data_IF_670674151856
#
_entry.id   IF_670674151856
#
_cell.length_a   1.000
_cell.length_b   1.000
_cell.length_c   1.000
_cell.angle_alpha   90.00
_cell.angle_beta   90.00
_cell.angle_gamma   90.00
#
_symmetry.space_group_name_H-M   'P 1'
#
loop_
_entity.id
_entity.type
_entity.pdbx_description
1 polymer ?
#
# COMPACT_ATOMS: atom_id res chain seq x y z
N UNK A 1 5.44 22.37 -26.84
CA UNK A 1 3.95 21.70 -26.24
C UNK A 1 3.51 20.86 -27.31
N UNK A 2 3.28 19.80 -27.26
CA UNK A 2 3.28 19.03 -26.02
C UNK A 2 3.19 17.33 -26.10
N UNK A 3 4.12 16.69 -25.45
CA UNK A 3 4.20 15.10 -25.36
C UNK A 3 4.47 14.38 -24.03
N UNK A 4 4.30 15.23 -22.92
CA UNK A 4 4.57 14.90 -21.69
C UNK A 4 3.66 14.57 -20.51
N UNK A 5 2.02 14.61 -21.29
CA UNK A 5 0.84 14.55 -20.53
C UNK A 5 0.62 13.04 -20.92
N UNK A 6 0.38 12.06 -20.29
CA UNK A 6 -0.10 10.86 -20.99
C UNK A 6 -1.52 10.41 -21.50
N UNK A 7 -2.01 9.75 -22.61
CA UNK A 7 -3.23 10.13 -22.77
C UNK A 7 -4.50 9.38 -21.86
N UNK A 8 -5.49 10.10 -21.71
CA UNK A 8 -6.45 10.33 -20.60
C UNK A 8 -6.94 8.92 -20.51
N UNK A 9 -6.89 8.34 -21.92
CA UNK A 9 -7.31 6.73 -21.90
C UNK A 9 -6.68 5.76 -21.30
N UNK A 10 -4.85 6.23 -21.60
CA UNK A 10 -3.83 5.54 -20.66
C UNK A 10 -3.81 5.54 -19.41
N UNK A 11 -4.15 6.90 -18.72
CA UNK A 11 -4.51 7.13 -17.22
C UNK A 11 -5.65 6.39 -16.80
N UNK A 12 -6.77 6.23 -17.45
CA UNK A 12 -7.86 5.61 -17.05
C UNK A 12 -7.77 4.26 -17.23
N UNK A 13 -7.26 3.55 -17.92
CA UNK A 13 -6.62 1.71 -18.20
C UNK A 13 -5.40 1.66 -16.20
N UNK A 14 -4.79 2.94 -16.73
CA UNK A 14 -3.58 2.86 -15.24
C UNK A 14 -4.07 3.10 -14.12
N UNK A 15 -5.36 3.56 -13.90
CA UNK A 15 -5.98 3.94 -12.60
C UNK A 15 -6.86 2.57 -12.42
N UNK A 16 -7.44 2.06 -13.30
CA UNK A 16 -8.37 0.89 -13.48
C UNK A 16 -7.36 -0.57 -12.70
N UNK A 17 -6.29 -0.63 -13.20
CA UNK A 17 -5.48 -1.68 -12.85
C UNK A 17 -4.69 -1.40 -11.31
N UNK A 18 -4.63 -0.02 -10.88
CA UNK A 18 -3.87 0.90 -9.68
C UNK A 18 -5.27 0.23 -8.57
N UNK A 19 -6.03 0.38 -8.73
CA UNK A 19 -7.38 0.58 -8.34
C UNK A 19 -7.66 -1.02 -7.47
N UNK A 20 -8.10 -1.99 -8.50
CA UNK A 20 -7.92 -3.25 -8.57
C UNK A 20 -6.76 -3.75 -7.85
N UNK A 21 -5.68 -3.46 -7.81
CA UNK A 21 -4.84 -3.96 -6.99
C UNK A 21 -4.79 -3.44 -5.71
N UNK A 22 -5.07 -2.07 -5.55
CA UNK A 22 -5.38 -1.53 -4.35
C UNK A 22 -6.58 -2.43 -3.60
N UNK A 23 -7.44 -3.11 -3.96
CA UNK A 23 -8.45 -2.97 -3.61
C UNK A 23 -8.08 -4.72 -3.27
N UNK A 24 -7.10 -5.30 -4.04
CA UNK A 24 -6.57 -7.00 -3.47
C UNK A 24 -5.74 -6.73 -2.38
N UNK A 25 -5.02 -5.88 -2.51
CA UNK A 25 -4.20 -5.82 -1.33
C UNK A 25 -4.97 -5.35 0.20
N UNK A 26 -6.20 -4.84 0.52
CA UNK A 26 -6.96 -3.98 1.36
C UNK A 26 -7.71 -5.32 1.48
N UNK A 27 -8.13 -6.00 0.44
CA UNK A 27 -8.90 -7.66 0.82
C UNK A 27 -7.59 -8.34 2.02
N UNK A 28 -6.57 -8.35 1.09
CA UNK A 28 -5.51 -9.63 2.28
C UNK A 28 -5.18 -8.60 3.34
N UNK A 29 -4.92 -7.41 3.38
CA UNK A 29 -4.95 -6.57 4.89
C UNK A 29 -5.87 -7.36 5.52
N UNK A 30 -7.44 -7.33 5.07
CA UNK A 30 -8.28 -7.37 6.29
C UNK A 30 -8.56 -9.53 6.41
N UNK A 31 -8.15 -9.84 5.34
CA UNK A 31 -8.20 -11.30 5.86
C UNK A 31 -7.15 -12.04 6.77
N UNK A 32 -5.54 -10.67 6.40
CA UNK A 32 -4.90 -11.33 7.41
C UNK A 32 -4.97 -11.21 8.64
N UNK A 33 -5.81 -9.52 8.83
CA UNK A 33 -6.36 -9.37 10.18
C UNK A 33 -6.84 -9.85 10.97
N UNK A 34 -8.09 -10.61 10.08
CA UNK A 34 -9.34 -11.63 10.71
C UNK A 34 -8.61 -12.94 11.37
N UNK A 35 -7.74 -13.51 10.54
CA UNK A 35 -6.77 -14.53 11.08
C UNK A 35 -5.77 -14.62 11.93
N UNK A 36 -5.34 -13.54 12.09
CA UNK A 36 -4.58 -13.11 13.48
C UNK A 36 -5.56 -12.94 14.70
N UNK A 37 -7.08 -13.07 14.75
CA UNK A 37 -7.94 -12.97 15.80
C UNK A 37 -7.40 -13.97 16.78
N UNK A 38 -7.39 -14.10 18.06
CA UNK A 38 -7.69 -14.80 19.16
C UNK A 38 -8.42 -16.20 19.07
N UNK A 39 -9.03 -15.94 18.56
CA UNK A 39 -10.23 -17.65 18.56
C UNK A 39 -10.31 -18.10 16.84
N UNK A 40 -9.24 -17.92 16.44
CA UNK A 40 -9.42 -18.38 15.04
C UNK A 40 -7.99 -18.82 14.48
N UNK A 41 -6.91 -18.30 15.16
CA UNK A 41 -5.54 -17.86 14.71
C UNK A 41 -4.83 -19.57 14.96
N UNK A 42 -5.41 -20.55 15.87
CA UNK A 42 -4.92 -21.78 15.83
C UNK A 42 -5.35 -23.00 14.74
N UNK A 43 -6.48 -22.41 14.23
CA UNK A 43 -6.88 -22.95 12.97
C UNK A 43 -6.94 -22.43 11.46
N UNK A 44 -5.98 -21.26 11.28
CA UNK A 44 -5.91 -20.11 10.28
C UNK A 44 -4.51 -20.15 9.30
N UNK A 45 -4.57 -20.11 8.20
CA UNK A 45 -3.43 -19.66 8.19
C UNK A 45 -2.46 -18.52 8.86
N UNK A 46 -2.56 -17.88 9.21
CA UNK A 46 -1.44 -16.95 9.96
C UNK A 46 -1.16 -17.74 11.46
N UNK A 47 -1.68 -18.40 11.64
CA UNK A 47 -1.33 -18.94 13.00
C UNK A 47 -0.23 -20.62 12.65
N UNK A 48 -0.81 -21.10 10.87
CA UNK A 48 0.31 -21.86 10.76
C UNK A 48 1.53 -21.57 10.15
N UNK A 49 1.23 -20.44 9.94
CA UNK A 49 2.67 -19.64 9.33
C UNK A 49 3.45 -19.28 11.17
N UNK A 50 2.71 -18.63 11.52
CA UNK A 50 3.58 -18.57 12.95
C UNK A 50 3.95 -19.48 13.45
N UNK A 51 3.56 -20.66 13.68
CA UNK A 51 4.15 -21.83 14.13
C UNK A 51 5.41 -22.36 13.03
N UNK A 52 5.82 -22.00 12.26
CA UNK A 52 6.64 -22.36 11.58
C UNK A 52 8.13 -21.22 11.63
N UNK A 53 7.44 -19.96 11.60
CA UNK A 53 8.05 -18.68 11.97
C UNK A 53 7.68 -17.41 12.40
N UNK A 54 7.30 -17.26 13.18
CA UNK A 54 6.72 -16.08 13.83
C UNK A 54 6.76 -14.34 12.72
N UNK A 55 8.04 -14.19 12.60
CA UNK A 55 8.64 -13.31 11.49
C UNK A 55 8.42 -13.20 10.21
N UNK A 56 8.16 -14.60 9.92
CA UNK A 56 7.42 -14.96 8.09
C UNK A 56 6.02 -14.04 7.98
N UNK A 57 5.28 -14.14 9.23
CA UNK A 57 3.98 -13.43 9.28
C UNK A 57 4.27 -12.07 9.23
N UNK A 58 4.71 -10.97 10.65
CA UNK A 58 5.25 -9.86 10.28
C UNK A 58 5.46 -9.69 9.05
N UNK A 59 6.70 -10.00 8.01
CA UNK A 59 7.00 -9.76 6.73
C UNK A 59 5.84 -9.48 5.97
N UNK A 60 4.96 -10.62 5.99
CA UNK A 60 3.80 -10.91 4.75
C UNK A 60 2.92 -9.66 5.11
N UNK A 61 2.62 -9.25 6.37
CA UNK A 61 2.14 -8.71 7.01
C UNK A 61 2.29 -6.78 6.10
N UNK A 62 4.15 -6.36 6.58
CA UNK A 62 4.64 -5.40 5.93
C UNK A 62 4.65 -5.30 4.67
N UNK A 63 4.86 -6.68 4.07
CA UNK A 63 4.79 -6.40 2.34
C UNK A 63 3.13 -6.27 1.71
N UNK A 64 2.41 -6.72 2.21
CA UNK A 64 0.81 -6.34 2.01
C UNK A 64 0.18 -5.05 2.34
N UNK A 65 1.04 -4.44 3.46
CA UNK A 65 0.72 -2.88 3.85
C UNK A 65 1.38 -2.29 2.81
N UNK A 66 2.50 -2.06 2.40
CA UNK A 66 3.54 -2.06 1.22
C UNK A 66 2.79 -1.46 -0.07
N UNK A 67 2.52 -2.90 -0.38
CA UNK A 67 1.16 -3.35 -1.88
C UNK A 67 0.30 -2.29 -1.50
N UNK A 68 -0.36 -1.52 -0.28
CA UNK A 68 -1.65 -1.03 -0.56
C UNK A 68 -0.88 0.27 -0.62
N UNK A 69 -0.17 0.99 -0.28
CA UNK A 69 1.41 2.16 -0.17
C UNK A 69 1.01 2.35 -1.60
N UNK A 70 1.87 1.19 -2.36
CA UNK A 70 2.64 1.39 -3.49
C UNK A 70 1.10 1.73 -4.75
N UNK A 71 -0.08 0.98 -4.61
CA UNK A 71 -0.54 0.96 -5.61
C UNK A 71 -1.46 2.28 -5.32
N UNK A 72 -2.06 2.58 -3.84
CA UNK A 72 -2.64 3.27 -3.21
C UNK A 72 -2.66 4.50 -3.61
N UNK A 73 -0.97 4.81 -3.53
CA UNK A 73 -0.86 6.13 -4.39
C UNK A 73 -0.44 6.19 -5.35
N UNK A 74 0.11 5.60 -6.54
CA UNK A 74 -0.10 5.59 -8.15
C UNK A 74 -1.56 5.64 -8.52
N UNK A 75 -2.65 5.07 -8.09
CA UNK A 75 -4.30 5.23 -8.07
C UNK A 75 -4.16 7.26 -7.82
N UNK A 76 -4.07 7.27 -6.51
CA UNK A 76 -4.21 8.90 -6.47
C UNK A 76 -3.34 9.66 -7.00
N UNK A 77 -2.65 9.36 -7.17
CA UNK A 77 -1.33 10.55 -8.09
C UNK A 77 -2.40 10.42 -9.85
N UNK A 78 -2.47 9.33 -10.48
CA UNK A 78 -3.01 9.49 -11.66
C UNK A 78 -4.18 9.70 -11.47
N UNK A 79 -5.06 9.84 -10.49
CA UNK A 79 -6.53 10.02 -10.35
C UNK A 79 -6.61 11.71 -10.27
N UNK A 80 -5.61 12.28 -9.66
CA UNK A 80 -5.58 13.54 -9.46
C UNK A 80 -4.73 14.31 -10.55
N UNK A 81 -4.18 13.91 -11.12
CA UNK A 81 -3.29 14.32 -12.57
C UNK A 81 -4.95 14.35 -14.35
N UNK A 82 -5.81 13.30 -13.17
CA UNK A 82 -6.72 12.89 -14.43
C UNK A 82 -7.88 14.04 -14.70
N UNK A 83 -7.91 14.62 -13.01
CA UNK A 83 -9.36 15.19 -12.85
C UNK A 83 -8.69 17.11 -13.01
N UNK A 84 -7.37 16.92 -12.64
CA UNK A 84 -7.09 18.65 -12.47
C UNK A 84 -6.03 19.00 -13.03
N UNK A 85 -5.82 17.58 -14.11
CA UNK A 85 -4.77 18.21 -15.05
C UNK A 85 -2.92 18.66 -14.74
N UNK A 86 -2.80 18.30 -13.00
CA UNK A 86 -2.06 19.22 -12.57
C UNK A 86 -1.41 17.43 -11.71
N UNK A 87 -0.08 17.44 -11.85
CA UNK A 87 1.04 16.49 -11.56
C UNK A 87 0.71 16.36 -9.80
N UNK A 88 0.35 14.95 -9.56
CA UNK A 88 0.44 15.43 -7.73
C UNK A 88 1.92 15.24 -7.13
N UNK A 89 1.87 16.01 -6.26
CA UNK A 89 3.11 16.24 -5.18
C UNK A 89 3.38 15.70 -4.24
N UNK A 90 4.35 16.19 -3.25
CA UNK A 90 4.58 15.46 -1.96
C UNK A 90 3.32 15.14 -0.88
N UNK A 91 2.49 15.92 -0.87
CA UNK A 91 0.83 15.92 -0.13
C UNK A 91 0.43 14.75 -0.28
N UNK A 92 -0.25 14.27 -1.43
CA UNK A 92 -0.80 13.09 -1.94
C UNK A 92 -0.18 12.06 -1.16
N UNK A 93 1.28 11.95 -1.33
CA UNK A 93 2.10 10.71 -1.17
C UNK A 93 2.10 10.88 0.60
N UNK A 94 2.76 11.71 1.42
CA UNK A 94 2.38 11.74 2.44
C UNK A 94 0.81 11.91 3.33
N UNK A 95 -0.40 11.88 2.48
CA UNK A 95 -1.70 11.57 2.69
C UNK A 95 -1.53 10.17 2.87
N UNK A 96 -1.42 9.48 1.56
CA UNK A 96 -0.89 7.91 1.35
C UNK A 96 -0.45 6.99 2.58
N UNK A 97 0.95 7.72 3.20
CA UNK A 97 1.88 7.40 4.34
C UNK A 97 1.01 7.10 5.65
N UNK A 98 0.53 8.22 5.80
CA UNK A 98 -0.47 8.39 6.92
C UNK A 98 -1.87 7.42 6.98
N UNK A 99 -2.26 7.81 6.05
CA UNK A 99 -3.80 6.28 5.46
C UNK A 99 -3.14 4.87 5.86
N UNK A 100 -1.66 4.81 5.52
CA UNK A 100 -1.06 3.10 5.31
C UNK A 100 -1.10 3.13 6.91
N UNK A 101 -0.53 4.08 7.47
CA UNK A 101 0.20 3.83 9.13
C UNK A 101 -1.08 3.71 9.36
N UNK A 102 -2.46 4.42 9.42
CA UNK A 102 -3.42 4.17 10.42
C UNK A 102 -3.49 2.98 10.04
N UNK A 103 -4.19 2.46 8.87
CA UNK A 103 -4.21 0.71 8.46
C UNK A 103 -3.48 -0.12 9.08
N UNK A 104 -2.26 0.24 8.85
CA UNK A 104 -1.55 -0.40 10.08
C UNK A 104 -1.30 -0.95 11.23
N UNK A 105 -1.63 0.38 12.13
CA UNK A 105 -2.13 0.45 13.54
C UNK A 105 -2.90 -0.81 13.76
N UNK A 106 -4.28 -0.12 13.26
CA UNK A 106 -5.55 -0.87 13.04
C UNK A 106 -5.61 -2.38 13.28
N UNK A 107 -4.98 -2.90 12.13
CA UNK A 107 -4.90 -4.08 11.94
C UNK A 107 -3.60 -5.02 12.58
N UNK A 108 -2.56 -4.56 12.51
CA UNK A 108 -1.47 -5.23 12.99
C UNK A 108 -0.60 -4.69 14.47
N UNK A 109 -0.98 -3.34 14.89
CA UNK A 109 -0.26 -2.81 15.83
C UNK A 109 1.01 -1.96 15.30
N UNK A 110 1.34 -1.32 16.08
CA UNK A 110 2.55 -0.40 16.05
C UNK A 110 4.04 -1.01 15.62
N UNK A 111 4.81 -2.01 15.93
CA UNK A 111 5.34 -2.90 15.06
C UNK A 111 5.15 -3.00 13.56
N UNK A 112 3.95 -3.61 13.30
CA UNK A 112 3.96 -3.47 11.63
C UNK A 112 3.38 -2.02 10.75
N UNK A 113 2.71 -1.18 11.75
CA UNK A 113 3.15 0.18 11.48
C UNK A 113 4.61 0.77 10.81
N UNK A 114 5.54 0.68 12.22
CA UNK A 114 6.84 0.91 12.16
C UNK A 114 7.19 0.67 10.84
N UNK A 115 7.09 -0.88 10.63
CA UNK A 115 7.63 -1.74 9.40
C UNK A 115 7.26 -1.41 7.78
N UNK A 116 5.91 -0.95 8.08
CA UNK A 116 5.22 -0.45 6.74
C UNK A 116 6.14 1.00 6.36
N UNK A 117 5.88 1.43 7.32
CA UNK A 117 6.39 3.45 7.65
C UNK A 117 7.57 3.53 6.97
N UNK A 118 8.22 2.61 7.24
CA UNK A 118 9.83 2.61 6.79
C UNK A 118 10.09 2.39 5.80
N UNK A 119 9.36 1.06 5.06
CA UNK A 119 9.89 0.45 4.03
C UNK A 119 8.73 1.52 2.70
N UNK A 120 7.81 1.89 3.40
CA UNK A 120 6.65 3.09 2.30
C UNK A 120 7.80 4.18 2.29
N UNK A 121 8.61 5.31 3.43
CA UNK A 121 9.74 6.00 3.26
C UNK A 121 11.18 5.69 2.51
N UNK A 122 11.42 4.39 2.46
CA UNK A 122 12.54 3.85 1.57
C UNK A 122 12.01 4.20 0.13
N UNK A 123 11.05 3.36 0.02
CA UNK A 123 10.36 3.58 -1.55
C UNK A 123 9.91 5.18 -2.30
N UNK A 124 9.54 5.73 -1.14
CA UNK A 124 9.28 7.41 -1.48
C UNK A 124 11.03 8.01 -1.86
N UNK A 125 11.61 7.75 -0.89
CA UNK A 125 13.28 8.00 -0.93
C UNK A 125 13.61 7.75 -2.45
N UNK A 126 13.37 6.72 -2.74
CA UNK A 126 13.80 5.41 -3.66
C UNK A 126 13.44 6.26 -5.03
N UNK A 127 11.87 6.91 -5.37
CA UNK A 127 11.17 7.36 -6.46
C UNK A 127 11.97 8.82 -6.45
N UNK A 128 12.42 9.40 -5.23
CA UNK A 128 12.92 11.11 -5.20
C UNK A 128 14.40 11.28 -6.22
N UNK A 129 15.32 9.99 -5.85
CA UNK A 129 16.51 9.48 -6.51
C UNK A 129 16.35 9.22 -7.66
N UNK A 130 15.39 8.59 -8.20
CA UNK A 130 14.99 8.63 -9.53
C UNK A 130 14.89 10.08 -10.59
N UNK A 131 14.44 11.34 -9.74
CA UNK A 131 13.87 12.27 -10.08
C UNK A 131 14.85 13.04 -10.92
N UNK A 132 16.30 12.64 -10.70
CA UNK A 132 17.22 13.57 -10.51
C UNK A 132 18.05 12.73 -12.09
#
# INVERSE_FOLDING_TARGET
>A
MSQDTPDKSELMRSNIITLVFTVIFLVLVVLFWMWSAPDVVDTSPVGALNDINPYVTFVIEILVLFGVFVFGTVTVVNFRLQLTDVRAGWPEIILMIIVVAVIAYLAFGVNAMGGAVVLSLGFVAYLYLLQE
#
